data_IF_188414387128
#
_entry.id   IF_188414387128
#
_cell.length_a   1.000
_cell.length_b   1.000
_cell.length_c   1.000
_cell.angle_alpha   90.00
_cell.angle_beta   90.00
_cell.angle_gamma   90.00
#
_symmetry.space_group_name_H-M   'P 1'
#
loop_
_entity.id
_entity.type
_entity.pdbx_description
1 polymer ?
#
# COMPACT_ATOMS: atom_id res chain seq x y z
N UNK A 1 -24.94 27.87 -17.41
CA UNK A 1 -25.13 27.42 -15.92
C UNK A 1 -25.90 26.21 -15.74
N UNK A 2 -24.78 25.04 -15.77
CA UNK A 2 -25.72 23.83 -15.74
C UNK A 2 -25.59 23.31 -14.20
N UNK A 3 -26.78 22.93 -13.73
CA UNK A 3 -26.57 22.46 -12.35
C UNK A 3 -25.70 21.07 -12.48
N UNK A 4 -24.62 21.32 -11.95
CA UNK A 4 -23.46 20.29 -11.42
C UNK A 4 -24.67 19.38 -10.68
N UNK A 5 -25.17 18.00 -10.78
CA UNK A 5 -25.59 17.04 -9.72
C UNK A 5 -25.06 16.81 -8.54
N UNK A 6 -25.32 16.97 -7.65
CA UNK A 6 -24.88 17.27 -6.31
C UNK A 6 -25.16 16.10 -5.65
N UNK A 7 -25.51 14.71 -6.61
CA UNK A 7 -25.39 13.79 -5.84
C UNK A 7 -24.23 12.78 -6.85
N UNK A 8 -23.33 12.06 -6.31
CA UNK A 8 -22.50 11.04 -6.55
C UNK A 8 -23.25 10.20 -7.67
N UNK A 9 -22.58 10.15 -8.36
CA UNK A 9 -22.65 9.09 -9.74
C UNK A 9 -22.17 7.47 -9.18
N UNK A 10 -23.23 6.60 -9.65
CA UNK A 10 -22.77 5.30 -9.17
C UNK A 10 -21.56 4.62 -9.43
N UNK A 11 -21.27 4.94 -10.45
CA UNK A 11 -20.19 4.69 -10.90
C UNK A 11 -18.95 5.27 -10.10
N UNK A 12 -18.62 6.22 -9.08
CA UNK A 12 -17.56 6.97 -8.41
C UNK A 12 -17.76 5.95 -7.09
N UNK A 13 -18.88 5.78 -6.93
CA UNK A 13 -18.48 4.63 -5.32
C UNK A 13 -18.10 3.12 -5.79
N UNK A 14 -18.37 2.80 -7.17
CA UNK A 14 -18.00 1.63 -7.66
C UNK A 14 -16.64 1.79 -8.09
N UNK A 15 -15.99 2.84 -8.40
CA UNK A 15 -14.62 3.05 -8.31
C UNK A 15 -13.68 2.66 -6.75
N UNK A 16 -14.13 3.43 -5.93
CA UNK A 16 -14.27 3.50 -4.84
C UNK A 16 -14.13 2.25 -3.93
N UNK A 17 -15.05 1.63 -4.10
CA UNK A 17 -15.30 -0.56 -3.61
C UNK A 17 -14.27 -0.50 -4.44
N UNK A 18 -13.86 -0.86 -5.81
CA UNK A 18 -12.84 -1.74 -6.41
C UNK A 18 -11.67 -1.47 -5.69
N UNK A 19 -11.49 0.31 -5.74
CA UNK A 19 -9.87 0.44 -4.77
C UNK A 19 -10.13 0.03 -3.57
N UNK A 20 -10.91 0.05 -2.69
CA UNK A 20 -10.96 -0.04 -0.81
C UNK A 20 -11.17 -1.73 -0.86
N UNK A 21 -11.72 -2.17 -1.90
CA UNK A 21 -12.15 -3.54 -1.53
C UNK A 21 -10.91 -4.61 -2.24
N UNK A 22 -10.17 -3.86 -2.78
CA UNK A 22 -8.72 -4.89 -3.99
C UNK A 22 -7.64 -5.34 -2.48
N UNK A 23 -7.32 -4.74 -1.71
CA UNK A 23 -6.23 -5.56 -0.32
C UNK A 23 -6.66 -6.44 0.46
N UNK A 24 -8.15 -6.14 0.57
CA UNK A 24 -9.31 -7.63 0.93
C UNK A 24 -9.68 -8.75 0.07
N UNK A 25 -9.22 -8.41 -0.88
CA UNK A 25 -10.32 -9.23 -2.04
C UNK A 25 -8.91 -9.83 -2.90
N UNK A 26 -7.84 -9.37 -2.96
CA UNK A 26 -6.64 -9.50 -3.59
C UNK A 26 -6.35 -10.95 -3.52
N UNK A 27 -6.36 -11.54 -2.13
CA UNK A 27 -5.57 -13.08 -2.07
C UNK A 27 -6.29 -14.33 -2.86
N UNK A 28 -7.81 -13.37 -2.72
CA UNK A 28 -8.60 -15.02 -3.15
C UNK A 28 -8.59 -14.94 -4.92
N UNK A 29 -7.74 -15.69 -5.13
CA UNK A 29 -8.13 -16.61 -6.60
C UNK A 29 -8.79 -17.12 -6.99
N UNK A 30 -8.97 -16.59 -8.13
CA UNK A 30 -10.55 -17.47 -9.01
C UNK A 30 -10.27 -18.35 -10.23
N UNK A 31 -9.64 -17.90 -11.46
CA UNK A 31 -8.93 -18.43 -12.32
C UNK A 31 -7.49 -18.50 -12.59
N UNK A 32 -6.70 -19.29 -12.39
CA UNK A 32 -5.22 -18.65 -12.24
C UNK A 32 -4.57 -17.80 -12.14
N UNK A 33 -3.58 -16.65 -12.31
CA UNK A 33 -3.71 -15.43 -11.52
C UNK A 33 -4.55 -14.25 -11.35
N UNK A 34 -5.77 -14.63 -11.75
CA UNK A 34 -6.55 -13.41 -11.42
C UNK A 34 -7.52 -14.01 -10.33
N UNK A 35 -7.45 -12.79 -9.51
CA UNK A 35 -8.21 -12.88 -8.05
C UNK A 35 -9.30 -11.85 -8.26
N UNK A 36 -10.37 -12.29 -6.91
CA UNK A 36 -11.55 -11.74 -7.08
C UNK A 36 -11.46 -10.43 -7.47
N UNK A 37 -10.32 -9.65 -6.26
CA UNK A 37 -9.75 -8.16 -6.41
C UNK A 37 -9.91 -7.57 -7.73
N UNK A 38 -8.87 -7.73 -8.53
CA UNK A 38 -8.42 -8.20 -10.05
C UNK A 38 -9.40 -8.33 -11.00
N UNK A 39 -10.68 -9.10 -10.91
CA UNK A 39 -12.00 -9.76 -11.63
C UNK A 39 -12.48 -7.56 -11.66
N UNK A 40 -13.03 -7.88 -10.15
CA UNK A 40 -13.58 -6.88 -9.66
C UNK A 40 -13.25 -5.32 -10.49
N UNK A 41 -11.54 -4.75 -10.45
CA UNK A 41 -11.33 -3.91 -10.70
C UNK A 41 -11.49 -3.56 -12.19
N UNK A 42 -11.18 -4.59 -12.89
CA UNK A 42 -11.48 -4.81 -14.13
C UNK A 42 -12.77 -4.67 -14.84
N UNK A 43 -13.82 -4.91 -14.27
CA UNK A 43 -15.01 -4.95 -14.59
C UNK A 43 -15.26 -3.46 -14.37
N UNK A 44 -15.11 -2.31 -13.30
CA UNK A 44 -15.25 -1.29 -13.23
C UNK A 44 -14.18 -0.37 -14.00
N UNK A 45 -13.24 -0.93 -14.38
CA UNK A 45 -12.41 -0.15 -15.44
C UNK A 45 -13.11 -0.07 -16.62
N UNK A 46 -13.83 -1.56 -16.80
CA UNK A 46 -14.33 -1.34 -18.62
C UNK A 46 -15.52 -0.49 -18.05
N UNK A 47 -16.58 -0.29 -17.43
CA UNK A 47 -17.35 0.25 -17.05
C UNK A 47 -17.03 1.98 -17.70
N UNK A 48 -16.03 1.93 -16.37
CA UNK A 48 -14.92 3.57 -16.77
C UNK A 48 -15.08 4.07 -17.72
N UNK A 49 -14.16 3.23 -18.99
CA UNK A 49 -13.96 3.53 -20.51
C UNK A 49 -15.12 3.60 -21.16
N UNK A 50 -16.15 2.94 -20.82
CA UNK A 50 -17.86 3.64 -21.38
C UNK A 50 -18.09 4.31 -21.27
N UNK A 51 -18.23 4.66 -20.01
CA UNK A 51 -18.78 5.85 -19.57
C UNK A 51 -17.94 7.44 -20.07
N UNK A 52 -16.55 7.24 -20.20
CA UNK A 52 -15.83 8.04 -19.91
C UNK A 52 -15.94 7.97 -21.53
N UNK A 53 -15.93 7.41 -22.63
CA UNK A 53 -15.97 6.97 -23.60
C UNK A 53 -13.91 7.70 -24.49
N UNK A 54 -13.31 7.25 -23.39
CA UNK A 54 -11.64 7.86 -23.65
C UNK A 54 -10.87 7.06 -22.46
N UNK A 55 -9.92 6.79 -22.95
CA UNK A 55 -8.77 5.93 -22.59
C UNK A 55 -7.90 7.06 -21.43
N UNK A 56 -7.66 6.92 -19.73
CA UNK A 56 -6.95 7.74 -19.50
C UNK A 56 -5.54 6.66 -19.14
N UNK A 57 -4.26 7.82 -19.48
CA UNK A 57 -3.02 6.69 -18.90
C UNK A 57 -2.57 7.92 -18.21
N UNK A 58 -1.58 7.63 -17.50
CA UNK A 58 -0.49 8.10 -16.69
C UNK A 58 0.52 7.71 -17.26
N UNK A 59 1.46 8.64 -18.08
CA UNK A 59 2.68 8.38 -18.68
C UNK A 59 4.03 7.92 -17.71
N UNK A 60 4.32 8.50 -16.41
CA UNK A 60 4.85 7.95 -15.50
C UNK A 60 5.01 6.86 -15.18
N UNK A 61 4.11 6.43 -14.78
CA UNK A 61 3.58 5.40 -14.32
C UNK A 61 3.98 4.24 -15.54
N UNK A 62 3.23 4.46 -16.35
CA UNK A 62 3.14 3.50 -17.85
C UNK A 62 4.44 3.93 -18.10
N UNK A 63 5.85 4.34 -18.14
CA UNK A 63 6.96 4.41 -18.39
C UNK A 63 7.63 3.96 -17.62
N UNK A 64 7.67 3.89 -16.13
CA UNK A 64 8.23 2.86 -14.95
C UNK A 64 7.26 1.17 -15.48
N UNK A 65 6.72 0.91 -15.86
CA UNK A 65 6.01 -0.25 -15.67
C UNK A 65 6.58 -0.65 -16.78
N UNK A 66 6.70 0.27 -18.33
CA UNK A 66 7.01 -0.26 -19.17
C UNK A 66 8.67 -0.67 -19.49
N UNK A 67 9.55 0.15 -18.94
CA UNK A 67 10.67 -0.22 -18.86
C UNK A 67 11.37 -1.43 -17.83
N UNK A 68 10.14 -1.78 -16.65
CA UNK A 68 10.68 -3.24 -15.58
C UNK A 68 9.64 -4.32 -16.58
N UNK A 69 8.42 -4.20 -17.56
CA UNK A 69 8.65 -5.23 -17.93
C UNK A 69 9.49 -5.53 -19.15
N UNK A 70 10.35 -4.44 -19.93
CA UNK A 70 10.96 -4.88 -21.13
C UNK A 70 12.16 -5.11 -20.75
N UNK A 71 12.53 -4.68 -19.71
CA UNK A 71 13.76 -5.31 -18.99
C UNK A 71 13.68 -7.04 -18.94
N UNK A 72 12.56 -7.16 -17.92
CA UNK A 72 12.00 -8.52 -17.58
C UNK A 72 11.82 -9.67 -18.40
N UNK A 73 11.90 -9.06 -20.17
CA UNK A 73 11.19 -9.44 -21.69
C UNK A 73 13.07 -9.78 -21.04
N UNK A 74 14.17 -8.84 -21.75
CA UNK A 74 15.19 -9.12 -21.83
C UNK A 74 15.95 -10.04 -21.14
N UNK A 75 15.68 -10.03 -20.08
CA UNK A 75 16.52 -10.71 -19.07
C UNK A 75 15.91 -12.55 -19.40
N UNK A 76 14.61 -12.90 -19.96
CA UNK A 76 14.28 -14.32 -20.30
C UNK A 76 15.40 -14.56 -21.55
N UNK A 77 16.48 -13.97 -22.13
CA UNK A 77 17.27 -14.43 -22.97
C UNK A 77 18.25 -14.09 -22.67
N UNK A 78 18.69 -14.07 -21.26
CA UNK A 78 20.03 -13.99 -20.91
C UNK A 78 20.33 -14.74 -19.48
N UNK A 79 19.21 -15.46 -18.89
CA UNK A 79 19.15 -16.67 -17.72
C UNK A 79 19.56 -18.01 -18.22
N UNK A 80 20.66 -18.80 -17.96
CA UNK A 80 21.30 -19.76 -18.13
C UNK A 80 19.57 -20.75 -17.73
N UNK A 81 18.94 -20.50 -16.63
CA UNK A 81 18.35 -21.39 -16.26
C UNK A 81 16.64 -20.90 -16.02
N UNK A 82 15.97 -21.33 -17.03
CA UNK A 82 13.92 -20.67 -17.20
C UNK A 82 13.19 -21.65 -16.17
N UNK A 83 13.58 -22.02 -15.15
CA UNK A 83 12.53 -22.40 -14.13
C UNK A 83 11.48 -21.30 -13.93
N UNK A 84 10.71 -21.27 -14.05
CA UNK A 84 9.75 -20.09 -13.28
C UNK A 84 9.26 -18.81 -14.91
N UNK A 85 9.35 -19.38 -16.34
CA UNK A 85 8.83 -18.09 -17.23
C UNK A 85 7.21 -17.80 -16.82
N UNK A 86 6.68 -18.72 -16.66
CA UNK A 86 5.14 -18.95 -16.58
C UNK A 86 4.65 -18.21 -15.17
N UNK A 87 5.18 -18.14 -14.49
CA UNK A 87 5.17 -16.87 -13.32
C UNK A 87 5.84 -15.42 -13.81
N UNK A 88 6.74 -15.42 -14.22
CA UNK A 88 6.98 -14.09 -14.71
C UNK A 88 6.25 -13.51 -15.92
N UNK A 89 5.88 -14.16 -16.51
CA UNK A 89 4.62 -13.98 -17.60
C UNK A 89 3.35 -13.49 -17.16
N UNK A 90 2.78 -14.52 -16.22
CA UNK A 90 1.85 -14.10 -15.51
C UNK A 90 2.26 -12.74 -14.62
N UNK A 91 2.89 -12.59 -13.72
CA UNK A 91 3.23 -11.62 -13.12
C UNK A 91 3.58 -9.87 -13.89
N UNK A 92 4.21 -10.11 -15.01
CA UNK A 92 4.10 -9.25 -16.22
C UNK A 92 2.99 -8.77 -16.59
N UNK A 93 1.76 -9.72 -17.12
CA UNK A 93 0.62 -9.51 -16.91
C UNK A 93 -0.05 -8.62 -16.70
N UNK A 94 -0.48 -9.59 -15.31
CA UNK A 94 -1.25 -9.06 -14.09
C UNK A 94 -0.62 -7.59 -13.61
N UNK A 95 0.73 -7.03 -14.02
CA UNK A 95 1.52 -5.65 -13.40
C UNK A 95 0.77 -5.00 -14.64
N UNK A 96 0.84 -5.14 -15.65
CA UNK A 96 -0.09 -4.45 -17.11
C UNK A 96 -1.45 -4.33 -16.92
N UNK A 97 -1.92 -5.14 -16.36
CA UNK A 97 -3.61 -5.52 -16.92
C UNK A 97 -4.22 -4.74 -15.52
N UNK A 98 -3.50 -4.57 -14.15
CA UNK A 98 -3.96 -3.93 -12.76
C UNK A 98 -3.28 -2.41 -12.96
N UNK A 99 -2.57 -1.94 -13.14
CA UNK A 99 -1.90 -0.69 -13.75
C UNK A 99 -2.35 0.16 -14.73
N UNK A 100 -2.88 -0.68 -15.82
CA UNK A 100 -4.22 0.12 -16.64
C UNK A 100 -5.65 0.11 -16.08
N UNK A 101 -5.89 -0.75 -15.38
CA UNK A 101 -7.29 -0.56 -14.91
C UNK A 101 -7.53 0.10 -13.25
N UNK A 102 -6.37 0.87 -12.93
CA UNK A 102 -6.32 1.62 -12.03
C UNK A 102 -6.26 3.12 -12.66
N UNK A 103 -5.78 3.33 -13.93
CA UNK A 103 -5.23 4.34 -14.50
C UNK A 103 -6.88 4.83 -15.03
N UNK A 104 -7.64 3.79 -15.72
CA UNK A 104 -8.92 4.23 -15.82
C UNK A 104 -9.80 4.48 -15.04
N UNK A 105 -9.68 3.72 -13.42
CA UNK A 105 -10.45 4.29 -12.31
C UNK A 105 -10.02 6.28 -11.46
N UNK A 106 -8.65 6.13 -11.65
CA UNK A 106 -8.59 7.37 -11.16
C UNK A 106 -9.48 8.84 -11.52
N UNK A 107 -9.85 8.71 -12.60
CA UNK A 107 -10.53 10.05 -13.47
C UNK A 107 -12.32 9.93 -12.57
N UNK A 108 -11.96 8.64 -11.61
CA UNK A 108 -14.15 8.65 -11.35
C UNK A 108 -13.68 8.80 -10.26
N UNK A 109 -12.14 9.04 -9.36
CA UNK A 109 -12.19 9.54 -7.98
C UNK A 109 -13.49 10.78 -7.83
N UNK A 110 -14.08 10.28 -6.68
CA UNK A 110 -14.93 11.61 -5.89
C UNK A 110 -14.51 11.85 -4.27
N UNK A 111 -14.09 12.38 -4.10
CA UNK A 111 -13.99 12.87 -2.47
C UNK A 111 -14.80 12.13 -1.30
N UNK A 112 -16.39 12.78 -1.97
CA UNK A 112 -17.22 12.05 -1.17
C UNK A 112 -17.51 10.70 -0.81
N UNK A 113 -17.30 9.96 -2.18
CA UNK A 113 -17.79 8.48 -2.25
C UNK A 113 -16.57 7.92 -1.92
N UNK A 114 -15.63 7.85 -2.16
CA UNK A 114 -14.25 7.44 -1.69
C UNK A 114 -14.18 7.66 -0.35
N UNK A 115 -14.62 8.90 0.55
CA UNK A 115 -14.59 8.70 2.02
C UNK A 115 -15.62 8.01 2.51
N UNK A 116 -16.65 7.77 1.52
CA UNK A 116 -17.57 7.32 2.53
C UNK A 116 -17.51 5.53 2.71
N UNK A 117 -17.23 5.56 1.30
CA UNK A 117 -16.79 3.63 1.43
C UNK A 117 -15.41 3.40 1.74
N UNK A 118 -14.65 4.21 2.17
CA UNK A 118 -13.05 3.66 3.01
C UNK A 118 -13.16 3.72 4.76
N UNK A 119 -14.75 4.73 4.82
CA UNK A 119 -14.61 5.14 6.19
C UNK A 119 -15.67 3.53 6.49
N UNK A 120 -16.90 3.46 6.02
CA UNK A 120 -17.23 2.03 6.18
C UNK A 120 -16.34 0.77 6.19
N UNK A 121 -15.88 0.82 4.99
CA UNK A 121 -15.32 -0.62 5.19
C UNK A 121 -13.73 -0.71 6.46
N UNK A 122 -13.00 0.55 6.89
CA UNK A 122 -12.19 0.87 7.66
C UNK A 122 -12.74 0.59 9.54
N UNK A 123 -14.80 0.64 9.14
CA UNK A 123 -15.15 0.60 10.46
C UNK A 123 -15.56 -0.80 10.84
N UNK A 124 -15.91 -1.49 9.24
CA UNK A 124 -15.98 -3.35 9.59
C UNK A 124 -14.37 -3.88 9.98
N UNK A 125 -13.56 -3.39 8.88
CA UNK A 125 -12.25 -4.01 9.16
C UNK A 125 -11.74 -3.60 10.93
N UNK A 126 -11.82 -2.87 11.24
CA UNK A 126 -11.46 -2.15 12.75
C UNK A 126 -12.83 -2.73 13.67
N UNK A 127 -13.87 -3.01 13.51
CA UNK A 127 -14.52 -3.82 14.25
C UNK A 127 -14.30 -5.16 14.65
N UNK A 128 -14.12 -5.74 13.39
CA UNK A 128 -13.65 -7.60 13.31
C UNK A 128 -12.33 -7.50 14.03
N UNK A 129 -11.44 -6.39 14.13
CA UNK A 129 -10.03 -6.65 14.09
C UNK A 129 -10.14 -6.93 15.97
N UNK A 130 -11.05 -5.74 16.22
CA UNK A 130 -11.48 -5.83 17.90
C UNK A 130 -12.41 -7.22 18.57
N UNK A 131 -12.94 -7.64 17.49
CA UNK A 131 -13.75 -8.63 17.91
C UNK A 131 -12.76 -10.02 18.08
N UNK A 132 -11.68 -9.61 17.34
CA UNK A 132 -10.64 -11.13 17.47
C UNK A 132 -9.84 -10.47 18.12
N UNK A 133 -9.17 -9.52 18.82
CA UNK A 133 -8.37 -8.89 20.03
C UNK A 133 -9.16 -9.60 21.26
N UNK A 134 -10.60 -9.41 21.26
CA UNK A 134 -11.32 -9.79 22.51
C UNK A 134 -11.33 -11.42 22.36
N UNK A 135 -11.56 -12.12 21.66
CA UNK A 135 -11.15 -13.66 21.27
C UNK A 135 -10.39 -13.95 22.25
N UNK A 136 -9.07 -13.29 21.40
CA UNK A 136 -7.56 -13.82 22.08
C UNK A 136 -7.55 -13.59 22.70
N UNK A 137 -8.06 -12.21 24.06
CA UNK A 137 -7.97 -11.98 25.46
C UNK A 137 -8.44 -13.04 26.28
N UNK A 138 -9.74 -13.57 25.75
CA UNK A 138 -10.20 -15.00 26.52
C UNK A 138 -9.33 -15.83 26.19
N UNK A 139 -8.36 -16.18 25.90
CA UNK A 139 -8.08 -17.30 25.71
C UNK A 139 -8.25 -18.32 24.19
N UNK A 140 -9.21 -18.19 23.41
CA UNK A 140 -9.72 -18.24 22.42
C UNK A 140 -9.10 -18.13 20.93
N UNK A 141 -9.14 -19.21 20.10
CA UNK A 141 -8.36 -18.90 18.69
C UNK A 141 -9.88 -18.17 18.12
N UNK A 142 -9.57 -16.82 17.53
CA UNK A 142 -10.68 -16.12 16.95
C UNK A 142 -10.63 -16.69 15.29
N UNK A 143 -11.32 -16.36 14.87
CA UNK A 143 -11.70 -16.40 13.35
C UNK A 143 -10.92 -15.93 12.39
N UNK A 144 -10.14 -16.88 11.42
CA UNK A 144 -9.11 -16.28 10.86
C UNK A 144 -9.29 -14.76 9.59
N UNK A 145 -10.34 -14.49 9.65
CA UNK A 145 -10.69 -13.39 8.58
C UNK A 145 -10.80 -13.75 7.20
N UNK A 146 -10.28 -15.36 7.00
CA UNK A 146 -10.65 -16.11 5.38
C UNK A 146 -12.27 -16.15 5.20
N UNK A 147 -12.45 -15.15 4.29
CA UNK A 147 -13.89 -14.76 3.23
C UNK A 147 -14.36 -16.23 2.92
N UNK A 148 -13.44 -16.45 1.72
CA UNK A 148 -13.81 -17.99 0.82
C UNK A 148 -11.99 -18.63 0.99
N UNK A 149 -12.62 -19.50 1.86
CA UNK A 149 -11.44 -20.42 2.31
C UNK A 149 -10.65 -21.46 1.19
N UNK A 150 -11.74 -21.89 0.35
CA UNK A 150 -11.26 -22.48 -0.92
C UNK A 150 -10.59 -21.57 -1.72
N UNK A 151 -10.48 -20.51 -1.73
CA UNK A 151 -10.08 -19.31 -2.75
C UNK A 151 -8.69 -19.14 -2.82
N UNK A 152 -8.03 -19.32 -1.69
CA UNK A 152 -6.89 -18.92 -1.05
C UNK A 152 -5.75 -20.35 -1.80
N UNK A 153 -5.21 -19.56 -1.90
CA UNK A 153 -3.93 -21.25 -2.82
C UNK A 153 -2.38 -20.55 -1.85
N UNK A 154 -2.01 -21.41 -1.81
CA UNK A 154 -0.42 -21.22 -1.45
C UNK A 154 -0.78 -20.76 0.11
N UNK A 155 1.14 -19.60 0.22
CA UNK A 155 1.12 -19.16 1.60
C UNK A 155 0.40 -17.42 1.23
N UNK A 156 -0.70 -17.20 0.89
CA UNK A 156 -1.09 -16.36 0.48
C UNK A 156 -1.87 -15.86 1.55
N UNK A 157 -2.03 -17.04 2.74
CA UNK A 157 -3.02 -16.07 3.44
C UNK A 157 -1.83 -16.42 4.92
N UNK A 158 -1.54 -15.72 6.14
CA UNK A 158 -0.64 -16.58 7.24
C UNK A 158 -1.31 -17.27 7.87
N UNK A 159 -0.74 -18.63 8.23
CA UNK A 159 -1.45 -19.18 8.97
C UNK A 159 -1.11 -19.01 10.26
N UNK A 160 -0.58 -17.90 10.66
CA UNK A 160 -0.18 -17.52 12.06
C UNK A 160 -1.41 -16.33 12.58
N UNK A 161 -2.84 -16.62 11.72
CA UNK A 161 -3.68 -15.64 13.06
C UNK A 161 -3.94 -16.78 14.14
N UNK A 162 -3.12 -17.73 14.51
CA UNK A 162 -3.36 -19.08 15.44
C UNK A 162 -2.81 -18.26 16.69
N UNK A 163 -1.70 -17.91 16.55
CA UNK A 163 -0.82 -17.50 17.51
C UNK A 163 -0.98 -15.68 17.95
N UNK A 164 -1.55 -15.25 18.40
CA UNK A 164 -1.60 -13.35 18.82
C UNK A 164 -1.53 -12.52 17.44
N UNK A 165 -2.01 -12.75 16.49
CA UNK A 165 -1.78 -12.16 15.10
C UNK A 165 -2.87 -11.36 14.78
N UNK A 166 -3.35 -10.36 14.92
CA UNK A 166 -4.81 -10.31 14.63
C UNK A 166 -4.15 -9.56 13.53
N UNK A 167 -5.27 -9.67 12.74
CA UNK A 167 -5.13 -9.20 10.96
C UNK A 167 -6.64 -8.91 10.12
N UNK A 168 -7.67 -8.87 10.99
CA UNK A 168 -9.14 -8.63 10.23
C UNK A 168 -9.27 -9.46 9.29
N UNK A 169 -9.99 -9.21 8.02
CA UNK A 169 -10.05 -9.41 6.74
C UNK A 169 -8.98 -9.56 6.01
N UNK A 170 -7.60 -9.51 6.45
CA UNK A 170 -6.52 -9.06 5.25
C UNK A 170 -5.70 -10.98 5.97
N UNK A 171 -4.81 -11.08 4.55
CA UNK A 171 -3.91 -12.24 4.97
C UNK A 171 -2.58 -11.71 6.10
N UNK A 172 -2.38 -10.93 6.21
CA UNK A 172 -1.51 -10.71 7.23
C UNK A 172 -1.92 -9.16 8.06
N UNK A 173 -1.23 -8.98 9.14
CA UNK A 173 -1.49 -7.90 10.35
C UNK A 173 -0.24 -6.30 9.15
N UNK A 174 0.50 -6.86 8.83
CA UNK A 174 1.13 -5.57 7.59
C UNK A 174 0.01 -5.20 6.95
N UNK A 175 -0.80 -5.70 6.18
CA UNK A 175 -1.76 -5.49 5.39
C UNK A 175 -2.82 -4.81 5.40
N UNK A 176 -3.53 -5.62 7.34
CA UNK A 176 -4.27 -4.71 7.49
C UNK A 176 -3.37 -3.30 8.00
N UNK A 177 -2.17 -2.34 8.48
CA UNK A 177 -1.75 -1.51 8.53
C UNK A 177 -1.55 -0.68 7.43
N UNK A 178 -0.92 -1.60 5.91
CA UNK A 178 -1.25 -0.78 4.72
C UNK A 178 -2.38 -0.34 4.45
N UNK A 179 -3.85 -0.74 4.63
CA UNK A 179 -4.62 -0.24 4.62
C UNK A 179 -5.27 0.83 5.41
N UNK A 180 -4.92 0.78 6.66
CA UNK A 180 -5.19 1.70 7.63
C UNK A 180 -4.36 3.01 7.56
N UNK A 181 -3.35 2.38 7.55
CA UNK A 181 -1.99 3.85 7.34
C UNK A 181 -2.43 5.02 6.66
N UNK A 182 -3.13 4.92 4.99
CA UNK A 182 -3.85 6.18 4.36
C UNK A 182 -5.44 6.25 4.90
N UNK A 183 -6.05 5.98 5.52
CA UNK A 183 -6.79 6.28 6.09
C UNK A 183 -6.73 7.13 7.17
N UNK A 184 -5.74 7.15 8.06
CA UNK A 184 -5.40 7.55 9.43
C UNK A 184 -5.05 8.85 9.03
N UNK A 185 -4.15 8.99 7.97
CA UNK A 185 -3.52 10.23 7.12
C UNK A 185 -4.92 10.96 6.62
N UNK A 186 -5.64 10.86 5.72
CA UNK A 186 -7.13 11.16 5.32
C UNK A 186 -7.86 11.57 6.54
N UNK A 187 -8.20 10.90 7.65
CA UNK A 187 -9.00 11.57 9.07
C UNK A 187 -8.00 12.61 9.45
N UNK A 188 -6.62 12.64 9.32
CA UNK A 188 -5.79 13.86 10.18
C UNK A 188 -5.91 15.10 9.13
N UNK A 189 -5.64 14.85 7.98
CA UNK A 189 -5.83 16.03 6.85
C UNK A 189 -6.97 16.76 6.63
N UNK A 190 -8.33 15.91 7.53
CA UNK A 190 -9.56 15.91 7.35
C UNK A 190 -9.82 16.49 9.16
N UNK A 191 -8.69 17.00 9.50
CA UNK A 191 -8.51 17.37 10.89
C UNK A 191 -10.03 16.68 11.64
N UNK A 192 -10.08 15.37 11.20
CA UNK A 192 -10.88 14.27 12.37
C UNK A 192 -9.82 13.48 13.17
N UNK A 193 -9.45 14.02 14.17
CA UNK A 193 -8.22 13.51 15.07
C UNK A 193 -8.95 12.38 16.04
N UNK A 194 -10.25 12.73 16.26
CA UNK A 194 -10.79 11.48 17.24
C UNK A 194 -10.54 10.05 16.34
N UNK A 195 -11.14 10.26 14.95
CA UNK A 195 -10.98 8.86 13.75
C UNK A 195 -9.66 8.22 13.78
N UNK A 196 -8.43 9.62 13.76
CA UNK A 196 -7.64 9.05 13.50
C UNK A 196 -6.67 8.59 14.77
N UNK A 197 -7.41 9.08 16.16
CA UNK A 197 -6.47 8.23 17.10
C UNK A 197 -7.16 6.88 16.97
N UNK A 198 -8.60 6.39 16.76
CA UNK A 198 -9.45 5.09 16.42
C UNK A 198 -8.29 4.27 15.90
N UNK A 199 -7.48 4.73 14.45
CA UNK A 199 -7.40 4.17 13.86
C UNK A 199 -5.35 4.00 14.07
N UNK A 200 -5.18 4.81 14.83
CA UNK A 200 -3.68 4.32 16.01
C UNK A 200 -4.11 3.50 16.53
N UNK A 201 -5.36 3.13 17.63
CA UNK A 201 -5.42 2.00 18.51
C UNK A 201 -5.50 1.09 17.35
N UNK A 202 -6.24 1.28 16.41
CA UNK A 202 -6.16 -0.26 15.49
C UNK A 202 -5.15 -0.75 15.02
N UNK A 203 -3.64 0.14 14.63
CA UNK A 203 -2.84 -0.55 14.26
C UNK A 203 -1.67 -1.17 15.35
N UNK A 204 -2.02 -0.34 16.87
CA UNK A 204 -1.66 -0.93 17.49
C UNK A 204 -1.68 -2.13 18.23
N UNK A 205 -3.02 -2.24 18.17
CA UNK A 205 -4.13 -3.82 18.76
C UNK A 205 -3.22 -4.47 17.31
N UNK A 206 -3.41 -4.42 15.92
CA UNK A 206 -2.67 -5.23 14.67
C UNK A 206 -1.32 -6.15 15.15
N UNK A 207 -0.58 -6.01 16.10
CA UNK A 207 0.43 -5.58 16.47
C UNK A 207 1.58 -5.76 15.30
N UNK A 208 1.20 -4.84 14.37
CA UNK A 208 2.30 -4.60 13.05
C UNK A 208 3.59 -3.41 13.15
N UNK A 209 4.57 -4.51 13.22
CA UNK A 209 5.58 -3.65 13.18
C UNK A 209 5.48 -2.52 12.26
N UNK A 210 4.85 -2.64 10.98
CA UNK A 210 4.52 -1.74 9.83
C UNK A 210 3.70 -0.30 10.40
N UNK A 211 2.58 -0.79 11.19
CA UNK A 211 1.55 -0.21 11.35
C UNK A 211 2.24 0.45 12.70
N UNK A 212 2.72 0.39 13.90
CA UNK A 212 3.53 0.69 14.64
C UNK A 212 3.80 2.23 14.32
N UNK A 213 5.28 1.41 13.62
CA UNK A 213 6.38 2.48 13.26
C UNK A 213 5.82 3.43 12.32
N UNK A 214 5.06 3.19 11.03
CA UNK A 214 4.67 3.78 9.97
C UNK A 214 3.53 4.93 10.68
N UNK A 215 2.66 4.29 11.73
CA UNK A 215 2.07 5.96 12.35
C UNK A 215 2.86 6.44 13.47
N UNK A 216 3.59 6.60 13.88
CA UNK A 216 4.48 7.38 14.30
C UNK A 216 5.28 8.59 12.77
N UNK A 217 5.80 7.61 11.92
CA UNK A 217 6.08 8.33 11.10
C UNK A 217 5.32 9.40 10.34
N UNK A 218 4.28 8.83 9.89
CA UNK A 218 2.78 9.65 9.71
C UNK A 218 2.55 11.18 10.26
N UNK A 219 2.41 10.89 11.60
CA UNK A 219 2.12 11.28 12.93
C UNK A 219 3.16 12.64 12.80
N UNK A 220 4.74 12.14 12.53
CA UNK A 220 5.50 13.65 12.72
C UNK A 220 5.15 14.41 11.43
N UNK A 221 5.33 13.42 10.19
CA UNK A 221 5.39 14.05 8.49
C UNK A 221 4.25 15.15 8.68
N UNK A 222 2.97 14.70 9.15
CA UNK A 222 2.04 15.29 8.73
C UNK A 222 2.17 16.25 9.45
N UNK A 223 2.92 16.26 11.05
CA UNK A 223 3.22 17.87 11.93
C UNK A 223 3.90 18.61 11.25
N UNK A 224 5.11 17.83 10.66
CA UNK A 224 6.21 18.91 9.70
C UNK A 224 5.06 19.40 8.42
N UNK A 225 4.65 18.91 8.09
CA UNK A 225 3.96 19.40 6.52
C UNK A 225 2.99 20.36 6.69
N UNK A 226 2.32 20.05 8.27
CA UNK A 226 1.31 21.30 8.34
C UNK A 226 1.89 22.03 9.33
N UNK A 227 2.80 21.97 9.94
CA UNK A 227 3.15 23.15 10.76
C UNK A 227 2.12 23.00 12.15
N UNK A 228 1.62 22.11 12.47
CA UNK A 228 0.53 21.54 13.75
C UNK A 228 1.20 20.62 14.96
N UNK A 229 2.37 20.81 15.16
CA UNK A 229 3.31 20.39 16.16
C UNK A 229 2.03 19.96 17.63
N UNK A 230 1.49 20.56 17.72
CA UNK A 230 0.51 20.41 18.74
C UNK A 230 0.13 18.82 18.68
N UNK A 231 0.01 17.97 17.56
CA UNK A 231 -0.42 17.12 16.80
C UNK A 231 0.27 15.16 17.79
N UNK A 232 1.77 15.71 17.85
CA UNK A 232 2.66 14.79 18.37
C UNK A 232 2.32 15.09 19.88
N UNK A 233 1.77 15.60 20.71
CA UNK A 233 1.77 16.17 21.88
C UNK A 233 0.55 15.20 22.35
N UNK A 234 -0.84 15.68 21.76
CA UNK A 234 -1.90 14.34 21.89
C UNK A 234 -1.51 13.27 21.72
N UNK A 235 -0.86 12.66 20.20
CA UNK A 235 -0.48 11.30 20.41
C UNK A 235 0.70 11.00 21.41
N UNK A 236 1.27 11.87 21.90
CA UNK A 236 2.48 11.27 22.68
C UNK A 236 1.55 10.58 24.05
N UNK A 237 0.65 12.07 24.86
CA UNK A 237 -0.21 11.25 25.68
C UNK A 237 -1.02 10.01 25.30
N UNK A 238 -1.11 9.97 24.80
CA UNK A 238 -2.22 8.80 23.84
C UNK A 238 -1.08 7.52 24.00
N UNK A 239 0.16 7.38 23.81
CA UNK A 239 0.67 6.50 24.13
C UNK A 239 1.14 6.15 25.07
N UNK A 240 1.36 7.04 25.87
CA UNK A 240 1.76 7.12 27.77
C UNK A 240 0.18 6.21 28.39
N UNK A 241 -0.88 7.12 28.09
CA UNK A 241 -2.00 6.41 28.50
C UNK A 241 -2.45 4.81 27.78
N UNK A 242 -2.22 4.26 26.74
CA UNK A 242 -2.03 2.90 26.20
C UNK A 242 -1.06 2.42 26.98
N UNK A 243 0.39 2.62 27.45
CA UNK A 243 1.26 1.77 28.25
C UNK A 243 0.69 1.54 29.85
N UNK A 244 -0.57 2.82 30.40
CA UNK A 244 -0.91 3.18 31.82
C UNK A 244 -2.39 1.90 31.60
N UNK A 245 -2.84 1.79 30.56
CA UNK A 245 -4.11 0.73 30.23
C UNK A 245 -3.49 -0.85 30.04
N UNK A 246 -2.64 -0.35 29.22
CA UNK A 246 -2.12 -2.22 29.27
C UNK A 246 -1.66 -2.79 30.89
N UNK A 247 -0.89 -2.10 31.58
CA UNK A 247 0.02 -2.41 32.47
C UNK A 247 -1.80 -2.56 33.37
N UNK A 248 -2.97 -2.01 33.82
CA UNK A 248 -4.22 -2.31 34.36
C UNK A 248 -5.16 -3.31 33.66
N UNK A 249 -4.84 -3.85 32.37
CA UNK A 249 -6.11 -4.52 31.97
C UNK A 249 -5.73 -5.81 31.44
N UNK A 250 -4.44 -6.43 32.29
CA UNK A 250 -4.36 -7.84 32.10
C UNK A 250 -3.92 -8.09 30.70
N UNK A 251 -3.63 -7.28 29.43
CA UNK A 251 -3.64 -7.28 28.30
C UNK A 251 -1.43 -6.50 28.21
N UNK A 252 -0.89 -7.49 29.23
CA UNK A 252 0.42 -6.99 28.98
C UNK A 252 1.35 -8.09 28.12
N UNK A 253 0.73 -9.28 27.34
CA UNK A 253 1.11 -9.50 26.60
C UNK A 253 1.06 -8.87 25.11
N UNK A 254 -0.03 -7.83 24.86
CA UNK A 254 0.01 -6.95 23.70
C UNK A 254 1.27 -6.11 23.69
N UNK A 255 1.89 -5.89 24.72
CA UNK A 255 2.69 -4.81 24.64
C UNK A 255 4.23 -5.13 24.49
N UNK A 256 4.54 -6.77 25.42
CA UNK A 256 5.19 -7.51 25.34
C UNK A 256 5.23 -8.05 24.23
N UNK A 257 4.55 -8.57 23.16
CA UNK A 257 4.40 -8.88 21.95
C UNK A 257 5.13 -7.88 20.96
N UNK A 258 4.52 -7.07 21.02
CA UNK A 258 5.05 -5.45 20.35
C UNK A 258 6.70 -4.42 20.34
N UNK A 259 6.86 -4.77 22.15
CA UNK A 259 7.99 -4.25 22.27
C UNK A 259 9.15 -5.66 21.55
N UNK A 260 8.86 -6.97 21.78
CA UNK A 260 9.65 -8.15 21.68
C UNK A 260 9.83 -8.15 20.08
N UNK A 261 8.70 -7.19 19.15
CA UNK A 261 8.86 -7.58 17.81
C UNK A 261 9.53 -6.14 17.35
N UNK A 262 9.77 -5.45 18.14
CA UNK A 262 10.31 -3.88 17.79
C UNK A 262 11.98 -4.28 18.47
N UNK A 263 12.20 -5.33 19.13
CA UNK A 263 13.74 -5.40 20.01
C UNK A 263 14.14 -6.43 19.75
N UNK A 264 13.35 -7.81 19.34
CA UNK A 264 13.95 -8.80 18.09
C UNK A 264 14.88 -8.19 17.33
N UNK A 265 16.15 -7.78 16.74
CA UNK A 265 16.54 -7.62 15.73
C UNK A 265 17.10 -8.99 15.20
N UNK A 266 15.81 -9.84 14.92
CA UNK A 266 16.16 -11.25 14.63
C UNK A 266 16.17 -11.02 12.96
N UNK A 267 17.00 -11.97 12.46
CA UNK A 267 16.55 -12.52 10.89
C UNK A 267 15.68 -12.10 9.79
N UNK A 268 14.36 -12.19 10.58
CA UNK A 268 12.84 -11.74 9.64
C UNK A 268 12.81 -10.14 9.49
N UNK A 269 13.72 -9.12 10.65
CA UNK A 269 13.46 -7.50 10.91
C UNK A 269 15.05 -7.73 9.44
N UNK A 270 16.05 -8.35 9.72
CA UNK A 270 16.94 -7.84 8.46
C UNK A 270 16.76 -7.89 7.29
N UNK A 271 15.74 -8.96 6.57
CA UNK A 271 15.42 -9.47 5.67
C UNK A 271 14.37 -8.19 5.24
N UNK A 272 13.75 -7.65 6.24
CA UNK A 272 13.04 -6.43 5.73
C UNK A 272 13.74 -4.75 5.54
N UNK A 273 14.55 -4.55 6.64
CA UNK A 273 14.82 -3.47 6.38
C UNK A 273 16.20 -3.44 4.94
N UNK A 274 17.11 -4.42 5.39
CA UNK A 274 18.31 -4.30 4.97
C UNK A 274 18.14 -5.59 3.88
N UNK A 275 17.00 -6.24 3.73
CA UNK A 275 16.33 -7.15 2.73
C UNK A 275 17.59 -8.33 1.59
N UNK A 276 17.65 -8.87 0.75
CA UNK A 276 18.59 -9.15 -0.31
C UNK A 276 19.52 -8.32 -0.52
N UNK A 277 19.81 -7.70 -0.47
CA UNK A 277 20.88 -6.73 -1.06
C UNK A 277 22.19 -6.88 -1.11
N UNK A 278 22.67 -8.01 -0.31
CA UNK A 278 23.95 -8.27 -0.10
C UNK A 278 24.00 -9.42 -1.42
N UNK A 279 23.27 -9.77 -1.97
CA UNK A 279 22.81 -10.43 -3.15
C UNK A 279 22.97 -10.01 -3.96
N UNK A 280 22.49 -8.92 -4.65
CA UNK A 280 22.91 -7.67 -5.62
C UNK A 280 24.11 -7.60 -6.08
N UNK A 281 24.83 -8.10 -5.46
CA UNK A 281 26.47 -7.82 -5.89
C UNK A 281 26.93 -9.38 -6.04
N UNK A 282 26.09 -10.44 -5.73
CA UNK A 282 26.46 -11.82 -6.42
C UNK A 282 25.84 -11.69 -8.06
N UNK A 283 25.03 -10.70 -8.30
CA UNK A 283 24.76 -10.70 -9.73
C UNK A 283 25.82 -10.63 -10.87
N UNK A 284 25.76 -11.35 -11.98
CA UNK A 284 27.00 -10.62 -12.90
C UNK A 284 26.47 -9.68 -13.83
N UNK A 285 27.58 -8.99 -13.83
CA UNK A 285 27.47 -7.05 -14.14
C UNK A 285 26.45 -7.19 -15.21
N UNK A 286 26.14 -7.53 -15.92
CA UNK A 286 24.97 -7.56 -16.94
C UNK A 286 23.39 -7.50 -16.14
N UNK A 287 23.01 -8.18 -15.30
CA UNK A 287 22.39 -8.58 -14.58
C UNK A 287 22.32 -7.74 -13.63
N UNK A 288 23.45 -7.24 -13.16
CA UNK A 288 23.53 -6.13 -12.21
C UNK A 288 22.68 -4.54 -12.45
N UNK A 289 22.75 -4.52 -14.31
CA UNK A 289 22.41 -3.49 -15.05
C UNK A 289 20.71 -3.61 -15.41
N UNK A 290 20.50 -5.20 -16.26
CA UNK A 290 19.60 -5.27 -16.12
C UNK A 290 18.14 -6.06 -15.39
N UNK A 291 18.15 -6.75 -14.32
CA UNK A 291 17.97 -7.41 -13.14
C UNK A 291 18.02 -8.95 -14.22
N UNK A 292 16.96 -9.73 -12.89
CA UNK A 292 16.53 -11.24 -13.35
C UNK A 292 15.22 -11.45 -13.58
N UNK A 293 14.61 -10.20 -13.63
CA UNK A 293 12.97 -10.22 -14.24
C UNK A 293 12.16 -10.00 -13.42
N UNK A 294 10.74 -9.86 -13.54
CA UNK A 294 9.31 -9.79 -12.81
C UNK A 294 9.58 -11.44 -11.75
N UNK A 295 9.67 -11.34 -10.60
CA UNK A 295 9.36 -12.03 -9.52
C UNK A 295 10.38 -13.48 -9.86
N UNK A 296 11.71 -13.31 -10.47
CA UNK A 296 12.35 -14.36 -10.07
C UNK A 296 13.62 -14.52 -9.78
N UNK A 297 13.42 -13.69 -8.28
CA UNK A 297 14.63 -13.89 -7.18
C UNK A 297 14.51 -15.22 -6.49
N UNK A 298 13.46 -15.33 -6.09
CA UNK A 298 13.61 -16.97 -5.54
C UNK A 298 14.23 -18.25 -6.20
N UNK A 299 14.10 -18.05 -7.84
CA UNK A 299 14.51 -18.95 -8.82
C UNK A 299 15.90 -18.96 -9.23
N UNK A 300 16.47 -17.76 -9.44
CA UNK A 300 17.61 -17.25 -9.97
C UNK A 300 18.65 -17.10 -8.57
N UNK A 301 18.06 -17.03 -6.88
CA UNK A 301 19.11 -17.72 -5.90
C UNK A 301 18.69 -18.58 -5.56
N UNK A 302 18.02 -19.67 -6.08
CA UNK A 302 17.39 -21.03 -5.83
C UNK A 302 18.58 -22.01 -4.93
N UNK A 303 19.84 -22.24 -4.96
CA UNK A 303 20.86 -22.33 -4.40
C UNK A 303 20.74 -21.58 -2.59
N UNK A 304 20.93 -20.48 -2.42
CA UNK A 304 20.75 -20.08 -1.56
C UNK A 304 19.42 -19.94 -0.67
N UNK A 305 18.31 -20.60 -1.19
CA UNK A 305 17.02 -20.74 -0.39
C UNK A 305 16.18 -19.51 -0.60
N UNK A 306 17.13 -18.51 -1.07
CA UNK A 306 15.72 -16.98 -0.67
C UNK A 306 14.39 -17.48 -1.55
N UNK A 307 13.82 -16.73 -0.95
CA UNK A 307 11.69 -16.35 -1.12
C UNK A 307 11.43 -15.16 -2.18
N UNK A 308 10.93 -15.38 -3.10
CA UNK A 308 10.70 -14.27 -3.39
C UNK A 308 10.04 -12.53 -2.43
N UNK A 309 11.06 -12.46 -1.94
CA UNK A 309 10.25 -11.17 -0.51
C UNK A 309 11.37 -10.50 0.26
N UNK A 310 11.51 -9.26 -0.16
CA UNK A 310 12.23 -8.42 0.37
C UNK A 310 11.64 -7.01 0.28
N UNK A 311 11.97 -5.75 0.76
CA UNK A 311 11.43 -4.56 0.93
C UNK A 311 11.53 -3.99 -0.74
N UNK A 312 10.51 -3.34 -1.08
CA UNK A 312 10.19 -3.36 -2.86
C UNK A 312 11.83 -2.36 -3.20
N UNK A 313 12.14 -1.42 -2.57
CA UNK A 313 13.11 -0.97 -3.27
C UNK A 313 14.59 -1.89 -3.88
N UNK A 314 14.87 -2.65 -2.88
CA UNK A 314 15.73 -4.17 -2.87
C UNK A 314 14.88 -5.22 -3.94
N UNK A 315 13.74 -5.50 -4.18
CA UNK A 315 13.08 -6.36 -4.93
C UNK A 315 13.20 -5.68 -6.35
N UNK A 316 12.85 -4.49 -6.47
CA UNK A 316 13.25 -3.58 -7.84
C UNK A 316 14.61 -3.61 -8.27
N UNK A 317 15.50 -3.20 -7.50
CA UNK A 317 16.98 -3.51 -7.51
C UNK A 317 17.14 -4.57 -8.24
N UNK A 318 16.91 -5.79 -7.68
CA UNK A 318 17.04 -7.11 -8.39
C UNK A 318 16.82 -7.44 -9.38
N UNK A 319 15.41 -7.30 -9.82
CA UNK A 319 14.32 -7.98 -10.67
C UNK A 319 14.35 -7.24 -11.43
N UNK A 320 14.65 -6.10 -11.81
CA UNK A 320 14.78 -4.91 -12.78
C UNK A 320 15.90 -4.28 -12.73
N UNK A 321 16.92 -4.50 -12.08
CA UNK A 321 18.46 -4.01 -12.28
C UNK A 321 18.57 -2.63 -11.47
N UNK A 322 19.76 -1.72 -12.05
CA UNK A 322 20.22 -0.40 -11.93
C UNK A 322 19.24 0.68 -12.82
N UNK A 323 19.17 0.03 -13.95
CA UNK A 323 17.97 0.99 -14.99
C UNK A 323 16.69 0.58 -14.10
N UNK A 324 15.97 -0.41 -13.93
CA UNK A 324 14.48 -0.35 -13.96
C UNK A 324 14.55 0.13 -12.17
N UNK A 325 15.31 0.24 -11.43
CA UNK A 325 15.76 1.14 -10.07
C UNK A 325 15.89 2.54 -10.10
N UNK A 326 16.46 3.28 -11.13
CA UNK A 326 16.71 4.26 -11.65
C UNK A 326 15.11 5.15 -11.83
N UNK A 327 14.72 4.02 -12.74
CA UNK A 327 13.48 4.39 -13.75
C UNK A 327 12.65 4.46 -11.89
N UNK A 328 12.49 3.56 -11.37
CA UNK A 328 11.61 3.81 -10.37
C UNK A 328 11.78 4.99 -9.31
N UNK A 329 12.91 5.37 -9.06
CA UNK A 329 13.66 6.38 -8.22
C UNK A 329 12.69 7.62 -8.83
N UNK A 330 13.03 7.95 -10.64
CA UNK A 330 13.08 9.34 -11.02
C UNK A 330 11.24 9.40 -10.63
N UNK A 331 10.71 7.63 -10.66
CA UNK A 331 8.86 8.19 -11.31
C UNK A 331 8.53 8.59 -8.98
N UNK A 332 9.05 8.60 -8.31
CA UNK A 332 8.85 8.48 -6.79
C UNK A 332 9.62 10.09 -6.79
N UNK A 333 10.50 10.59 -7.20
CA UNK A 333 11.15 12.33 -7.48
C UNK A 333 9.59 12.80 -8.19
N UNK A 334 8.90 12.11 -9.21
CA UNK A 334 8.30 13.11 -10.32
C UNK A 334 7.38 13.11 -9.54
N UNK A 335 6.17 12.07 -8.71
CA UNK A 335 5.17 11.84 -8.03
C UNK A 335 5.37 13.28 -6.87
N UNK A 336 6.40 13.54 -6.04
CA UNK A 336 6.81 14.30 -4.94
C UNK A 336 6.87 15.52 -5.44
N UNK A 337 7.57 15.91 -6.90
CA UNK A 337 7.28 17.80 -7.40
C UNK A 337 5.91 17.64 -7.60
N UNK A 338 5.06 16.12 -8.31
CA UNK A 338 3.68 17.15 -8.82
C UNK A 338 2.50 17.08 -8.02
N UNK A 339 2.69 16.35 -6.81
CA UNK A 339 1.86 16.42 -5.13
C UNK A 339 1.55 17.59 -5.05
N UNK A 340 0.61 18.06 -4.15
CA UNK A 340 -0.10 18.57 -3.41
C UNK A 340 0.54 18.38 -1.78
N UNK A 341 0.63 19.18 -0.80
CA UNK A 341 1.22 19.20 0.59
C UNK A 341 0.71 17.89 1.12
N UNK A 342 -0.96 17.55 1.04
CA UNK A 342 -1.26 16.49 1.27
C UNK A 342 -1.07 15.03 0.78
N UNK A 343 -1.02 14.98 -0.92
CA UNK A 343 -0.46 14.44 -1.47
C UNK A 343 1.06 13.97 -1.13
N UNK A 344 1.53 14.28 -0.49
CA UNK A 344 3.31 14.30 -0.10
C UNK A 344 3.48 13.33 1.15
N UNK A 345 1.95 13.00 1.99
CA UNK A 345 1.72 12.53 3.25
C UNK A 345 1.63 11.08 2.27
N UNK A 346 0.86 10.87 1.75
CA UNK A 346 0.36 9.78 0.90
C UNK A 346 1.43 9.03 0.23
N UNK A 347 2.87 9.80 -0.23
CA UNK A 347 3.51 9.74 -0.79
C UNK A 347 4.38 9.06 0.37
N UNK A 348 4.62 10.03 1.47
CA UNK A 348 5.78 9.48 2.28
C UNK A 348 5.33 7.84 3.08
N UNK A 349 4.14 7.62 2.93
CA UNK A 349 3.74 6.46 3.61
C UNK A 349 4.13 5.22 2.49
N UNK A 350 3.48 5.30 0.93
CA UNK A 350 4.01 5.08 0.02
C UNK A 350 5.55 4.42 0.40
N UNK A 351 5.98 5.39 0.39
CA UNK A 351 7.96 5.19 0.52
C UNK A 351 8.38 4.74 1.53
N UNK A 352 7.88 4.51 2.91
CA UNK A 352 7.79 3.97 4.48
C UNK A 352 7.56 2.39 3.85
N UNK A 353 6.47 2.03 3.31
CA UNK A 353 5.44 0.54 3.11
C UNK A 353 7.27 0.06 2.00
N UNK A 354 7.61 0.54 0.71
CA UNK A 354 8.29 0.57 -0.07
C UNK A 354 9.54 -0.01 0.70
N UNK A 355 10.27 0.56 1.72
CA UNK A 355 11.46 0.65 2.33
C UNK A 355 10.97 -0.85 3.52
N UNK A 356 10.20 -1.12 3.82
CA UNK A 356 9.39 -2.75 4.74
C UNK A 356 9.17 -3.59 4.08
N UNK A 357 7.88 -3.39 3.14
CA UNK A 357 7.44 -4.99 2.52
C UNK A 357 7.66 -4.77 0.70
N UNK A 358 7.14 -6.19 0.43
CA UNK A 358 7.38 -6.60 -0.86
C UNK A 358 5.89 -5.96 -1.29
N UNK A 359 5.59 -4.89 -1.61
CA UNK A 359 4.50 -4.68 -2.14
C UNK A 359 4.36 -3.87 -3.64
N UNK A 360 5.38 -4.27 -4.19
CA UNK A 360 5.18 -3.64 -5.63
C UNK A 360 4.84 -4.33 -6.74
N UNK A 361 3.35 -3.74 -7.43
CA UNK A 361 2.77 -3.91 -8.39
C UNK A 361 1.47 -5.05 -7.76
N UNK A 362 1.55 -5.21 -6.41
CA UNK A 362 0.45 -5.64 -6.01
C UNK A 362 -0.80 -4.96 -5.77
N UNK A 363 -2.23 -5.91 -5.38
CA UNK A 363 -3.11 -5.07 -4.58
C UNK A 363 -2.95 -4.24 -3.66
N UNK A 364 -2.09 -4.05 -2.64
CA UNK A 364 -1.84 -3.26 -1.74
C UNK A 364 -0.68 -2.09 -2.23
N UNK A 365 0.19 -2.33 -3.57
CA UNK A 365 0.78 -0.92 -4.22
C UNK A 365 -0.61 -0.11 -4.88
N UNK A 366 -1.42 -0.59 -5.65
CA UNK A 366 -2.28 0.13 -6.52
C UNK A 366 -3.32 0.97 -5.34
N UNK A 367 -3.50 0.09 -4.20
CA UNK A 367 -4.45 0.66 -3.81
C UNK A 367 -3.49 2.23 -2.85
N UNK A 368 -2.40 2.17 -2.62
CA UNK A 368 -1.24 3.36 -1.60
C UNK A 368 -1.39 4.33 -3.06
N UNK A 369 -0.75 3.33 -4.37
CA UNK A 369 -0.64 4.25 -5.36
C UNK A 369 -1.54 5.06 -5.56
N UNK A 370 -3.09 4.96 -5.81
CA UNK A 370 -4.51 5.57 -6.05
C UNK A 370 -4.73 7.01 -5.15
N UNK A 371 -4.39 7.25 -3.67
CA UNK A 371 -3.94 8.39 -2.88
C UNK A 371 -3.07 8.87 -3.32
N UNK A 372 -1.95 8.29 -4.19
CA UNK A 372 -1.30 9.36 -4.28
C UNK A 372 -1.46 10.27 -5.80
N UNK A 373 -2.45 9.28 -6.59
CA UNK A 373 -2.65 9.75 -7.77
C UNK A 373 -3.36 10.45 -8.02
N UNK A 374 -4.66 10.62 -7.03
CA UNK A 374 -5.98 11.53 -7.05
C UNK A 374 -5.13 12.68 -6.60
N UNK A 375 -4.13 12.65 -5.65
CA UNK A 375 -3.60 13.96 -5.12
C UNK A 375 -2.08 14.88 -6.05
N UNK A 376 -2.12 14.33 -7.25
CA UNK A 376 -1.20 15.33 -7.92
C UNK A 376 -2.15 16.73 -7.65
N UNK A 377 -1.51 17.70 -8.34
CA UNK A 377 -1.59 18.93 -8.96
C UNK A 377 -2.35 18.64 -9.90
N UNK A 378 -3.38 19.82 -10.23
CA UNK A 378 -4.01 19.76 -11.57
C UNK A 378 -3.51 20.73 -11.92
N UNK A 379 -3.50 20.99 -13.44
CA UNK A 379 -2.78 22.49 -13.53
C UNK A 379 -3.43 23.75 -13.85
N UNK A 380 -4.68 23.33 -13.27
CA UNK A 380 -5.71 24.65 -12.47
C UNK A 380 -5.18 25.11 -11.29
N UNK A 381 -4.58 24.19 -10.46
CA UNK A 381 -4.17 24.75 -8.93
C UNK A 381 -3.07 25.78 -8.90
N UNK A 382 -2.10 25.26 -9.77
CA UNK A 382 -1.36 26.87 -10.18
C UNK A 382 -1.68 27.53 -10.90
N UNK A 383 -3.06 27.93 -11.35
CA UNK A 383 -3.17 29.42 -12.32
C UNK A 383 -3.91 30.13 -11.10
N UNK A 384 -4.99 29.11 -10.22
CA UNK A 384 -4.90 29.88 -8.66
C UNK A 384 -4.28 30.29 -8.06
N UNK A 385 -3.22 29.79 -7.42
CA UNK A 385 -2.03 30.12 -6.91
C UNK A 385 -1.76 31.74 -7.35
N UNK A 386 -1.08 31.59 -8.84
CA UNK A 386 -0.46 32.55 -9.52
C UNK A 386 -1.97 34.04 -9.69
N UNK A 387 -3.21 33.69 -9.86
CA UNK A 387 -3.87 34.92 -10.23
C UNK A 387 -4.27 35.48 -8.13
N UNK A 388 -3.74 34.18 -7.13
CA UNK A 388 -3.54 34.83 -5.61
C UNK A 388 -2.29 35.96 -5.89
N UNK A 389 -1.42 34.81 -6.08
CA UNK A 389 -0.17 35.78 -6.05
C UNK A 389 -0.50 37.33 -6.74
N UNK A 390 -0.90 37.70 -7.79
CA UNK A 390 -1.39 38.80 -8.63
C UNK A 390 -2.31 39.98 -7.65
N UNK A 391 -3.31 39.02 -6.89
CA UNK A 391 -3.92 40.14 -6.20
C UNK A 391 -3.20 40.45 -5.02
N UNK A 392 -2.75 39.55 -4.50
CA UNK A 392 -1.54 40.43 -3.52
C UNK A 392 -1.13 41.37 -4.27
N UNK A 393 -0.58 41.08 -4.69
CA UNK A 393 0.61 42.39 -5.56
C UNK A 393 -0.37 44.16 -6.16
N UNK A 394 -1.54 43.55 -6.35
CA UNK A 394 -2.66 44.87 -6.97
C UNK A 394 -3.00 45.85 -6.04
N UNK A 395 -2.17 45.29 -4.72
CA UNK A 395 -2.78 46.21 -3.60
C UNK A 395 -1.81 47.14 -2.86
N UNK A 396 -0.93 47.27 -3.46
CA UNK A 396 0.46 48.08 -3.04
C UNK A 396 0.23 49.38 -4.29
#
# INVERSE_FOLDING_TARGET
MDYISTKPKLLNYLAAFAICLMPILGPYKLLGPFSIGIIFLLLIAMLSIINKKAISINYPLFFVLMVHCFLSFITYFTLDYNEGIMSMFWSIAMALISSFAVMQIVPFYEKRSFFRVITVLSAICGGFLIYQFIVINQGKIPFNGKIFNELVKGYTWSDSVTYLRMNSFFSEPSYFAIFILPVMAFMLIKDKYFYAIVCCLLLFISTSTLGIIGSIILIIMYAILKKNYKIIAVFSVLMILIVFFVQNLNVEWLLKNNLNKIASSNENSQIRFIGYLDYYWKLPLVNQFLGVGFSQLSNYFREYGLHNYSNAFVIVLINYGLIGYLAFIFFIIWLFRITTSSGKIFLGIMVIICAIDSFIYSYNFYYILFYVLVSLRTHGDEQEVHKNFLKITAKY
#
